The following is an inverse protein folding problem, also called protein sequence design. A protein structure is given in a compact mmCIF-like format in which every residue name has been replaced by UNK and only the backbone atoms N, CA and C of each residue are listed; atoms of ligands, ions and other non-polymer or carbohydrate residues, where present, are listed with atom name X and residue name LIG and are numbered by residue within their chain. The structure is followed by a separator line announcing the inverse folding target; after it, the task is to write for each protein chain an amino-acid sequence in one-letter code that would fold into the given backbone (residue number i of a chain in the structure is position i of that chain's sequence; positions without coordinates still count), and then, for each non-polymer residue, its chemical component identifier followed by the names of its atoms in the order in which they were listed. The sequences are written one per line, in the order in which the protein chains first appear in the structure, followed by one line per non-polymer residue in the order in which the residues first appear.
data_IF_490584567948
#
_entry.id   IF_490584567948
#
_cell.length_a   1.000
_cell.length_b   1.000
_cell.length_c   1.000
_cell.angle_alpha   90.00
_cell.angle_beta   90.00
_cell.angle_gamma   90.00
#
_symmetry.space_group_name_H-M   'P 1'
#
loop_
_entity.id
_entity.type
_entity.pdbx_description
1 polymer ?
#
# COMPACT_ATOMS: atom_id res chain seq x y z
N UNK A 1 -38.71 23.72 -52.32
CA UNK A 1 -38.37 22.69 -51.76
C UNK A 1 -36.77 22.66 -51.10
N UNK A 2 -37.08 22.83 -49.85
CA UNK A 2 -35.37 22.97 -49.26
C UNK A 2 -35.08 21.65 -48.66
N UNK A 3 -33.95 21.05 -49.08
CA UNK A 3 -33.93 19.33 -48.85
C UNK A 3 -32.74 19.94 -47.47
N UNK A 4 -33.36 19.36 -46.32
CA UNK A 4 -32.41 19.44 -45.00
C UNK A 4 -31.45 17.92 -44.97
N UNK A 5 -30.34 18.33 -45.29
CA UNK A 5 -29.10 17.05 -45.23
C UNK A 5 -28.91 17.11 -43.55
N UNK A 6 -29.43 15.60 -42.96
CA UNK A 6 -29.27 15.71 -41.52
C UNK A 6 -27.69 14.81 -41.86
N UNK A 7 -26.55 15.41 -41.12
CA UNK A 7 -25.27 14.84 -41.33
C UNK A 7 -25.52 14.28 -39.75
N UNK A 8 -25.68 13.11 -39.23
CA UNK A 8 -25.81 12.23 -38.22
C UNK A 8 -24.09 12.06 -37.97
N UNK A 9 -23.35 13.45 -37.07
CA UNK A 9 -22.41 12.94 -36.39
C UNK A 9 -22.31 11.84 -35.07
N UNK A 10 -22.12 10.78 -35.67
CA UNK A 10 -21.78 9.70 -34.77
C UNK A 10 -20.43 9.93 -34.28
N UNK A 11 -20.08 10.66 -32.90
CA UNK A 11 -18.69 10.51 -31.95
C UNK A 11 -19.30 10.21 -30.79
N UNK A 12 -18.91 8.59 -30.87
CA UNK A 12 -19.38 7.92 -29.68
C UNK A 12 -18.36 7.00 -29.45
N UNK A 13 -17.81 7.05 -28.12
CA UNK A 13 -17.47 6.55 -27.27
C UNK A 13 -16.23 4.99 -27.78
N UNK A 14 -15.17 5.26 -28.42
CA UNK A 14 -14.21 4.53 -28.46
C UNK A 14 -12.76 3.84 -27.20
N UNK A 15 -12.70 5.18 -26.56
CA UNK A 15 -12.04 5.74 -25.74
C UNK A 15 -12.02 4.34 -24.27
N UNK A 16 -13.37 3.93 -23.90
CA UNK A 16 -12.82 3.11 -23.05
C UNK A 16 -12.79 1.42 -23.01
N UNK A 17 -12.94 1.11 -24.50
CA UNK A 17 -12.22 -0.49 -24.26
C UNK A 17 -11.16 -0.47 -24.75
N UNK A 18 -10.31 0.35 -25.22
CA UNK A 18 -8.90 0.35 -24.87
C UNK A 18 -8.21 0.15 -23.95
N UNK A 19 -9.00 0.96 -22.94
CA UNK A 19 -8.11 0.66 -21.45
C UNK A 19 -8.42 -0.26 -20.89
N UNK A 20 -9.56 -0.44 -20.76
CA UNK A 20 -10.23 -1.95 -20.40
C UNK A 20 -9.16 -3.35 -20.82
N UNK A 21 -8.80 -3.37 -22.37
CA UNK A 21 -8.36 -4.40 -22.98
C UNK A 21 -6.51 -4.08 -23.06
N UNK A 22 -6.34 -2.97 -22.02
CA UNK A 22 -4.92 -3.20 -21.79
C UNK A 22 -5.21 -3.53 -20.24
N UNK A 23 -5.81 -3.48 -18.97
CA UNK A 23 -5.88 -3.62 -17.71
C UNK A 23 -6.00 -5.53 -18.04
N UNK A 24 -6.59 -5.94 -18.66
CA UNK A 24 -6.80 -7.29 -18.92
C UNK A 24 -5.11 -7.82 -19.19
N UNK A 25 -4.82 -7.08 -20.25
CA UNK A 25 -3.59 -8.04 -20.51
C UNK A 25 -2.29 -7.40 -19.66
N UNK A 26 -2.44 -6.89 -19.05
CA UNK A 26 -1.37 -6.18 -17.32
C UNK A 26 -1.21 -7.30 -16.37
N UNK A 27 -2.68 -7.80 -16.52
CA UNK A 27 -3.23 -8.83 -15.29
C UNK A 27 -2.86 -10.23 -15.77
N UNK A 28 -3.25 -10.51 -16.85
CA UNK A 28 -2.16 -11.79 -17.71
C UNK A 28 -0.83 -11.81 -17.77
N UNK A 29 -0.63 -10.65 -18.08
CA UNK A 29 1.18 -10.78 -17.62
C UNK A 29 2.05 -10.43 -16.70
N UNK A 30 0.96 -9.67 -15.50
CA UNK A 30 1.21 -9.98 -13.63
C UNK A 30 1.42 -11.62 -13.60
N UNK A 31 0.47 -12.16 -13.68
CA UNK A 31 -0.26 -13.73 -13.29
C UNK A 31 1.05 -14.54 -14.30
N UNK A 32 1.31 -14.47 -15.17
CA UNK A 32 2.22 -15.17 -15.41
C UNK A 32 3.72 -14.56 -15.48
N UNK A 33 3.83 -13.85 -14.73
CA UNK A 33 5.16 -13.51 -14.22
C UNK A 33 5.23 -14.01 -12.60
N UNK A 34 4.19 -13.44 -11.81
CA UNK A 34 4.33 -14.52 -10.79
C UNK A 34 5.15 -15.92 -10.45
N UNK A 35 3.62 -16.77 -11.86
CA UNK A 35 4.09 -18.34 -12.08
C UNK A 35 5.59 -18.57 -12.24
N UNK A 36 6.44 -17.79 -12.36
CA UNK A 36 7.68 -17.97 -12.58
C UNK A 36 8.66 -17.61 -11.93
N UNK A 37 8.10 -17.17 -10.49
CA UNK A 37 8.92 -16.81 -9.26
C UNK A 37 9.21 -17.87 -7.83
N UNK A 38 10.43 -18.50 -7.21
CA UNK A 38 9.92 -19.37 -6.67
C UNK A 38 9.34 -19.12 -5.24
N UNK A 39 8.57 -17.96 -4.97
CA UNK A 39 8.12 -17.64 -4.05
C UNK A 39 6.40 -18.35 -4.24
N UNK A 40 6.08 -18.00 -5.47
CA UNK A 40 4.59 -19.21 -6.42
C UNK A 40 4.82 -20.43 -6.12
N UNK A 41 5.66 -20.70 -6.83
CA UNK A 41 6.19 -22.52 -6.95
C UNK A 41 6.21 -22.74 -5.62
N UNK A 42 6.84 -22.62 -4.44
CA UNK A 42 6.62 -22.86 -2.93
C UNK A 42 5.33 -23.08 -2.43
N UNK A 43 4.58 -21.83 -2.77
CA UNK A 43 3.50 -21.28 -1.86
C UNK A 43 2.16 -21.72 -2.94
N UNK A 44 1.70 -21.48 -3.99
CA UNK A 44 0.64 -21.20 -4.88
C UNK A 44 0.52 -22.34 -5.83
N UNK A 45 1.71 -22.73 -5.97
CA UNK A 45 1.74 -23.83 -8.04
C UNK A 45 0.15 -24.42 -7.44
N UNK A 46 0.36 -25.35 -6.76
CA UNK A 46 -0.72 -26.42 -6.49
C UNK A 46 -2.33 -25.75 -5.85
N UNK A 47 -2.45 -24.35 -5.69
CA UNK A 47 -3.48 -23.31 -4.91
C UNK A 47 -4.45 -23.45 -5.93
N UNK A 48 -5.74 -24.32 -5.79
CA UNK A 48 -6.79 -24.27 -6.93
C UNK A 48 -7.34 -22.69 -6.38
N UNK A 49 -7.65 -22.26 -5.32
CA UNK A 49 -8.76 -21.12 -4.75
C UNK A 49 -7.83 -19.77 -5.49
N UNK A 50 -6.21 -20.15 -5.93
CA UNK A 50 -5.52 -19.00 -6.55
C UNK A 50 -5.50 -18.75 -7.95
N UNK A 51 -5.82 -19.83 -8.36
CA UNK A 51 -6.52 -20.40 -9.87
C UNK A 51 -7.63 -19.45 -10.10
N UNK A 52 -8.66 -20.09 -8.99
CA UNK A 52 -10.12 -19.00 -9.50
C UNK A 52 -9.73 -17.67 -9.04
N UNK A 53 -9.19 -17.21 -8.31
CA UNK A 53 -8.82 -15.94 -7.99
C UNK A 53 -8.46 -15.35 -9.41
N UNK A 54 -7.74 -15.86 -10.13
CA UNK A 54 -7.36 -15.16 -11.06
C UNK A 54 -8.04 -14.83 -12.42
N UNK A 55 -9.12 -16.04 -12.37
CA UNK A 55 -10.24 -15.95 -13.35
C UNK A 55 -11.01 -14.86 -13.10
N UNK A 56 -11.67 -14.96 -11.94
CA UNK A 56 -12.48 -14.13 -11.06
C UNK A 56 -11.99 -12.60 -11.17
N UNK A 57 -10.79 -11.88 -10.95
CA UNK A 57 -10.05 -10.92 -10.96
C UNK A 57 -10.22 -10.85 -12.75
N UNK A 58 -10.00 -11.34 -13.74
CA UNK A 58 -10.11 -11.41 -15.65
C UNK A 58 -11.13 -11.38 -15.46
N UNK A 59 -12.74 -11.96 -15.61
CA UNK A 59 -13.62 -11.54 -15.69
C UNK A 59 -14.72 -10.02 -15.38
N UNK A 60 -13.77 -9.57 -14.01
CA UNK A 60 -14.38 -8.85 -13.26
C UNK A 60 -13.70 -7.24 -13.75
N UNK A 61 -12.47 -7.48 -14.27
CA UNK A 61 -11.54 -6.24 -14.57
C UNK A 61 -12.36 -5.18 -15.64
N UNK A 62 -12.81 -4.35 -15.43
CA UNK A 62 -13.89 -3.47 -16.25
C UNK A 62 -13.39 -2.28 -15.66
N UNK A 63 -12.53 -2.25 -14.41
CA UNK A 63 -12.15 -0.38 -13.87
C UNK A 63 -11.36 0.47 -14.66
N UNK A 64 -11.55 1.74 -15.04
CA UNK A 64 -10.92 2.53 -16.03
C UNK A 64 -9.90 3.62 -14.78
N UNK A 65 -10.18 3.56 -13.54
CA UNK A 65 -9.54 4.09 -12.64
C UNK A 65 -8.58 3.33 -11.97
N UNK A 66 -7.12 4.15 -12.37
CA UNK A 66 -6.43 3.56 -12.03
C UNK A 66 -5.67 2.94 -11.04
N UNK A 67 -6.19 3.52 -9.73
CA UNK A 67 -6.08 2.83 -8.29
C UNK A 67 -6.99 1.50 -7.91
N UNK A 68 -7.86 2.08 -8.26
CA UNK A 68 -8.97 0.63 -8.26
C UNK A 68 -8.34 -0.68 -9.31
N UNK A 69 -7.50 -0.60 -10.60
CA UNK A 69 -7.35 -1.47 -11.23
C UNK A 69 -5.87 -1.65 -10.71
N UNK A 70 -5.10 -1.42 -10.10
CA UNK A 70 -3.37 -0.87 -9.45
C UNK A 70 -4.26 -1.87 -7.97
N UNK A 71 -4.88 -1.72 -7.53
CA UNK A 71 -5.86 -2.66 -6.05
C UNK A 71 -5.94 -4.00 -6.45
N UNK A 72 -6.77 -4.51 -7.76
CA UNK A 72 -7.52 -5.45 -8.44
C UNK A 72 -6.12 -6.35 -8.91
N UNK A 73 -5.01 -5.25 -8.81
CA UNK A 73 -3.47 -6.65 -9.21
C UNK A 73 -3.27 -6.61 -8.10
N UNK A 74 -3.36 -5.86 -7.22
CA UNK A 74 -2.75 -6.03 -5.78
C UNK A 74 -3.25 -7.92 -5.45
N UNK A 75 -4.28 -7.58 -5.98
CA UNK A 75 -5.32 -9.18 -4.97
C UNK A 75 -4.52 -10.58 -5.88
N UNK A 76 -3.77 -10.30 -6.40
CA UNK A 76 -2.54 -11.44 -7.19
C UNK A 76 -1.52 -11.52 -6.15
N UNK A 77 -1.01 -10.38 -5.75
CA UNK A 77 0.27 -10.25 -5.32
C UNK A 77 -0.20 -10.91 -3.30
N UNK A 78 -1.57 -10.41 -2.76
CA UNK A 78 -1.80 -10.20 -1.18
C UNK A 78 -1.13 -11.91 -1.06
N UNK A 79 -1.79 -12.94 -1.78
CA UNK A 79 -1.60 -14.38 -1.23
C UNK A 79 -0.20 -14.85 -0.92
N UNK A 80 0.78 -13.91 -1.70
CA UNK A 80 2.30 -15.02 -1.82
C UNK A 80 2.92 -13.96 -0.33
N UNK A 81 3.42 -15.21 0.61
CA UNK A 81 4.16 -14.68 1.65
C UNK A 81 6.04 -14.34 1.26
N UNK A 82 5.99 -12.97 0.54
CA UNK A 82 7.33 -12.74 0.02
C UNK A 82 7.78 -10.94 0.29
N UNK A 83 8.70 -10.50 1.15
CA UNK A 83 8.91 -9.55 1.39
C UNK A 83 9.74 -8.98 0.11
N UNK A 84 10.35 -9.04 -0.98
CA UNK A 84 11.40 -8.97 -1.15
C UNK A 84 10.70 -8.42 -2.78
N UNK A 85 9.28 -8.97 -2.90
CA UNK A 85 8.14 -8.68 -4.04
C UNK A 85 7.78 -7.43 -3.92
N UNK A 86 8.68 -6.56 -5.40
CA UNK A 86 8.45 -5.01 -5.54
C UNK A 86 7.07 -4.84 -6.53
N UNK A 87 6.14 -4.33 -6.10
CA UNK A 87 5.14 -4.07 -6.98
C UNK A 87 4.60 -2.93 -7.18
N UNK A 88 4.70 -1.91 -8.16
CA UNK A 88 4.33 -0.41 -8.39
C UNK A 88 4.40 0.09 -9.52
N UNK A 89 3.39 1.19 -9.56
CA UNK A 89 3.14 2.15 -10.78
C UNK A 89 3.97 2.97 -10.87
N UNK A 90 4.96 3.09 -12.30
CA UNK A 90 5.95 4.80 -12.30
C UNK A 90 4.93 6.00 -12.45
N UNK A 91 5.83 6.64 -12.10
CA UNK A 91 4.67 7.75 -11.89
C UNK A 91 4.56 8.44 -13.74
N UNK A 92 3.50 8.30 -14.08
CA UNK A 92 3.38 9.52 -15.29
C UNK A 92 3.38 10.53 -15.07
N UNK A 93 4.31 11.26 -15.71
CA UNK A 93 4.94 12.66 -14.91
C UNK A 93 3.90 13.67 -16.43
N UNK A 94 3.48 12.92 -17.17
CA UNK A 94 2.71 13.47 -18.60
C UNK A 94 0.83 13.85 -17.59
N UNK A 95 0.65 13.24 -16.86
CA UNK A 95 -0.73 13.30 -16.25
C UNK A 95 -0.86 14.35 -15.00
N UNK A 96 -1.61 14.84 -14.82
CA UNK A 96 -1.77 15.79 -14.32
C UNK A 96 -2.00 15.15 -13.32
N UNK A 97 -1.73 15.94 -11.98
CA UNK A 97 -1.71 15.01 -10.17
C UNK A 97 -3.13 15.22 -9.85
N UNK A 98 -3.77 14.19 -9.69
CA UNK A 98 -5.27 13.94 -9.18
C UNK A 98 -5.53 13.61 -7.55
N UNK A 99 -5.01 14.23 -6.48
CA UNK A 99 -4.87 13.72 -5.55
C UNK A 99 -6.51 13.39 -4.81
N UNK A 100 -6.78 11.95 -4.53
CA UNK A 100 -7.78 12.07 -3.95
C UNK A 100 -8.22 12.47 -2.63
N UNK A 101 -9.21 13.56 -2.86
CA UNK A 101 -9.76 14.93 -1.62
C UNK A 101 -10.83 14.13 -0.92
N UNK A 102 -10.62 13.90 0.41
CA UNK A 102 -12.09 13.37 0.71
C UNK A 102 -12.99 14.69 1.63
N UNK A 103 -14.10 15.10 1.35
CA UNK A 103 -15.07 16.14 2.01
C UNK A 103 -16.20 15.15 2.87
N UNK A 104 -15.02 15.07 4.30
CA UNK A 104 -15.45 14.66 5.50
C UNK A 104 -14.86 16.02 6.23
N UNK A 105 -16.14 16.04 7.58
CA UNK A 105 -16.18 16.79 8.86
C UNK A 105 -15.30 16.13 9.23
N UNK A 106 -13.72 17.12 9.51
CA UNK A 106 -12.20 16.55 10.28
C UNK A 106 -12.47 16.34 11.52
N UNK A 107 -13.77 17.44 12.39
CA UNK A 107 -13.71 17.40 13.78
C UNK A 107 -14.58 16.28 14.53
N UNK A 108 -15.63 16.06 13.73
CA UNK A 108 -15.98 14.84 13.89
C UNK A 108 -15.48 13.38 13.97
N UNK A 109 -14.55 13.74 12.25
CA UNK A 109 -13.51 12.21 12.50
C UNK A 109 -12.56 12.25 13.51
N UNK A 110 -11.95 13.43 13.92
CA UNK A 110 -10.97 13.34 15.54
C UNK A 110 -11.67 13.02 16.85
N UNK A 111 -12.66 13.37 16.63
CA UNK A 111 -13.22 13.23 18.00
C UNK A 111 -13.24 11.69 18.19
N UNK A 112 -13.93 10.71 16.75
CA UNK A 112 -14.31 9.45 16.77
C UNK A 112 -13.21 8.73 16.96
N UNK A 113 -11.69 9.12 16.33
CA UNK A 113 -10.72 7.95 15.91
C UNK A 113 -10.09 8.25 17.43
N UNK A 114 -9.81 9.37 18.41
CA UNK A 114 -9.65 9.70 19.49
C UNK A 114 -9.71 8.74 20.75
N UNK A 115 -10.93 8.14 20.34
CA UNK A 115 -11.52 6.88 21.13
C UNK A 115 -11.08 5.72 20.61
N UNK A 116 -10.36 5.47 19.46
CA UNK A 116 -9.47 3.73 19.64
C UNK A 116 -8.44 3.64 20.48
N UNK A 117 -8.24 2.38 20.85
CA UNK A 117 -7.34 1.85 21.58
C UNK A 117 -6.01 1.70 20.62
N UNK A 118 -5.05 2.30 21.47
CA UNK A 118 -3.60 2.33 20.98
C UNK A 118 -3.11 1.67 19.93
N UNK A 119 -3.43 -0.03 20.31
CA UNK A 119 -3.02 -0.32 19.21
C UNK A 119 -4.29 -0.99 18.18
N UNK A 120 -4.92 -0.50 17.89
CA UNK A 120 -5.99 -0.74 17.23
C UNK A 120 -5.32 0.32 15.65
N UNK A 121 -5.59 -0.63 14.47
CA UNK A 121 -5.36 0.12 13.78
C UNK A 121 -5.36 1.47 13.22
N UNK A 122 -6.96 1.65 13.19
CA UNK A 122 -7.89 3.19 13.29
C UNK A 122 -6.88 4.21 14.30
N UNK A 123 -7.10 5.56 14.21
CA UNK A 123 -6.26 6.77 15.31
C UNK A 123 -5.96 7.90 14.55
N UNK A 124 -5.59 8.37 15.11
CA UNK A 124 -4.46 9.82 15.32
C UNK A 124 -3.02 9.32 15.42
N UNK A 125 -2.34 9.65 13.97
CA UNK A 125 -1.42 9.35 13.89
C UNK A 125 -0.59 10.53 13.58
N UNK A 126 0.79 11.05 13.86
CA UNK A 126 1.40 11.86 13.46
C UNK A 126 3.19 11.53 12.66
N UNK A 127 3.77 11.64 11.74
CA UNK A 127 4.67 12.41 10.90
C UNK A 127 5.52 13.48 10.75
N UNK A 128 6.81 13.27 11.48
CA UNK A 128 7.22 15.04 10.87
C UNK A 128 6.66 16.17 11.02
N UNK A 129 5.64 15.87 11.72
CA UNK A 129 4.81 17.69 12.35
C UNK A 129 3.53 17.48 11.67
N UNK A 130 3.60 16.63 10.76
CA UNK A 130 1.84 16.39 10.21
C UNK A 130 0.87 15.49 10.85
N UNK A 131 -0.07 15.94 10.96
CA UNK A 131 -1.51 14.60 11.68
C UNK A 131 -1.97 13.84 10.34
N UNK A 132 -1.99 12.54 10.61
CA UNK A 132 -2.91 11.79 9.80
C UNK A 132 -3.88 11.41 10.71
N UNK A 133 -5.01 10.57 9.94
CA UNK A 133 -6.33 9.87 10.35
C UNK A 133 -6.00 8.55 9.52
N UNK A 134 -6.01 7.24 10.25
CA UNK A 134 -5.92 6.01 9.78
C UNK A 134 -7.48 5.53 10.21
N UNK A 135 -8.38 5.34 9.25
CA UNK A 135 -9.83 5.21 9.28
C UNK A 135 -10.07 3.65 8.64
N UNK A 136 -11.21 3.11 8.92
CA UNK A 136 -11.66 1.67 8.18
C UNK A 136 -12.34 2.44 6.69
N UNK A 137 -11.78 2.10 5.36
CA UNK A 137 -12.42 1.96 4.63
C UNK A 137 -13.28 1.37 3.39
N UNK A 138 -12.90 -0.06 4.00
CA UNK A 138 -13.60 -1.15 3.68
C UNK A 138 -13.29 -2.30 4.24
N UNK A 139 -13.66 -3.85 4.11
CA UNK A 139 -13.00 -4.71 4.30
C UNK A 139 -12.21 -4.81 4.45
N UNK A 140 -10.68 -5.28 5.67
CA UNK A 140 -9.41 -5.45 5.55
C UNK A 140 -8.75 -4.01 5.12
N UNK A 141 -9.45 -3.23 4.66
CA UNK A 141 -8.87 -1.87 4.15
C UNK A 141 -8.89 -0.78 4.94
N UNK A 142 -7.91 0.06 5.27
CA UNK A 142 -7.91 1.47 5.90
C UNK A 142 -7.14 2.70 5.26
N UNK A 143 -7.72 3.27 5.13
CA UNK A 143 -7.48 4.91 4.68
C UNK A 143 -6.41 5.75 5.41
N UNK A 144 -5.56 6.15 5.03
CA UNK A 144 -4.15 7.24 5.71
C UNK A 144 -4.95 8.60 4.85
N UNK A 145 -5.71 9.66 5.56
CA UNK A 145 -5.80 10.65 5.20
C UNK A 145 -4.88 11.60 5.75
N UNK A 146 -4.09 12.39 5.04
CA UNK A 146 -3.65 13.73 5.54
C UNK A 146 -4.53 15.01 6.23
N UNK A 147 -4.70 14.89 7.33
CA UNK A 147 -5.78 15.90 8.00
C UNK A 147 -5.59 17.48 7.71
N UNK A 148 -4.29 17.75 7.17
CA UNK A 148 -4.77 19.55 7.04
C UNK A 148 -5.43 19.73 5.56
N UNK A 149 -4.71 18.87 4.39
CA UNK A 149 -5.61 18.78 2.95
C UNK A 149 -6.19 18.38 2.85
N UNK A 150 -6.99 16.99 3.47
CA UNK A 150 -8.07 16.07 3.19
C UNK A 150 -7.39 15.09 1.94
N UNK A 151 -6.05 15.08 2.08
CA UNK A 151 -5.90 14.04 0.69
C UNK A 151 -5.46 12.79 1.60
N UNK A 152 -6.09 11.72 0.55
CA UNK A 152 -5.44 10.28 0.45
C UNK A 152 -4.68 10.28 0.45
N UNK A 153 -3.24 9.63 1.08
CA UNK A 153 -2.09 9.68 1.03
C UNK A 153 -1.60 7.73 1.17
N UNK A 154 -2.56 7.09 0.93
CA UNK A 154 -2.13 5.90 1.04
C UNK A 154 -3.41 4.73 1.63
N UNK A 155 -3.11 3.55 1.31
CA UNK A 155 -4.08 2.21 2.14
C UNK A 155 -3.15 1.08 3.03
N UNK A 156 -4.02 0.97 4.33
CA UNK A 156 -2.89 -0.20 4.90
C UNK A 156 -3.97 -1.23 4.58
N UNK A 157 -3.93 -2.32 4.10
CA UNK A 157 -4.45 -3.40 3.54
C UNK A 157 -3.91 -4.78 4.45
N UNK A 158 -4.83 -5.72 5.21
CA UNK A 158 -4.69 -6.76 5.69
C UNK A 158 -4.76 -7.82 4.90
N UNK A 159 -3.59 -8.95 4.67
CA UNK A 159 -3.22 -10.26 3.54
C UNK A 159 -3.81 -10.91 4.04
N UNK A 160 -4.99 -12.16 3.42
CA UNK A 160 -4.76 -13.38 3.99
C UNK A 160 -3.82 -13.92 4.62
N UNK A 161 -3.02 -13.34 5.33
CA UNK A 161 -2.03 -14.26 5.98
C UNK A 161 -1.48 -13.17 7.02
N UNK A 162 -2.69 -12.37 7.58
CA UNK A 162 -2.58 -12.20 8.56
C UNK A 162 -1.58 -10.94 8.98
N UNK A 163 -1.02 -10.34 7.60
CA UNK A 163 0.31 -9.55 7.45
C UNK A 163 -0.57 -8.09 7.64
N UNK A 164 -0.01 -6.68 7.11
CA UNK A 164 -0.33 -5.74 6.66
C UNK A 164 0.49 -5.23 5.43
N UNK A 165 0.23 -5.16 4.02
CA UNK A 165 0.33 -4.54 3.38
C UNK A 165 0.14 -2.65 3.93
N UNK A 166 0.99 -1.69 2.49
CA UNK A 166 0.68 -0.73 2.50
C UNK A 166 0.80 -0.03 1.24
N UNK A 167 -0.38 -0.05 0.45
CA UNK A 167 0.27 1.08 -0.66
C UNK A 167 0.26 2.82 -0.23
N UNK A 168 1.23 3.14 -1.09
CA UNK A 168 1.53 4.79 -1.02
C UNK A 168 0.55 5.25 -2.53
N UNK A 169 0.17 6.59 -2.65
CA UNK A 169 0.11 7.08 -3.33
C UNK A 169 0.94 8.10 -3.77
N UNK A 170 1.95 7.90 -4.77
CA UNK A 170 2.58 9.00 -5.18
C UNK A 170 2.18 10.15 -6.06
N UNK A 171 2.49 11.29 -5.74
CA UNK A 171 2.89 12.48 -6.76
C UNK A 171 1.28 12.98 -7.03
N UNK A 172 0.36 12.82 -5.95
CA UNK A 172 -0.99 12.76 -6.09
C UNK A 172 -1.96 11.83 -7.11
N UNK A 173 -1.77 10.42 -6.42
CA UNK A 173 -1.97 9.55 -7.19
C UNK A 173 -1.35 9.57 -9.13
N UNK A 174 -0.45 10.01 -9.01
CA UNK A 174 0.20 9.56 -10.47
C UNK A 174 1.53 8.41 -10.61
N UNK A 175 1.13 7.63 -9.57
CA UNK A 175 2.10 6.35 -9.04
C UNK A 175 1.57 5.95 -7.58
N UNK A 176 2.02 4.77 -7.95
CA UNK A 176 1.38 3.97 -6.23
C UNK A 176 2.97 2.98 -6.07
N UNK A 177 3.04 2.51 -5.11
CA UNK A 177 3.82 1.79 -4.41
C UNK A 177 3.78 0.96 -3.15
N UNK A 178 3.28 -0.35 -3.50
CA UNK A 178 3.36 -1.07 -2.60
C UNK A 178 4.64 -1.48 -1.80
N UNK A 179 4.02 -1.40 -0.28
CA UNK A 179 5.43 -1.82 0.75
C UNK A 179 4.70 -3.07 1.53
N UNK A 180 5.25 -3.72 1.53
CA UNK A 180 4.88 -5.17 2.19
C UNK A 180 5.09 -5.53 3.44
N UNK A 181 4.31 -6.23 3.78
CA UNK A 181 4.81 -6.40 5.74
C UNK A 181 5.08 -5.55 6.43
N UNK A 182 4.62 -4.54 6.28
CA UNK A 182 4.37 -3.22 7.93
C UNK A 182 3.74 -3.68 8.57
N UNK A 183 4.72 -3.47 9.72
CA UNK A 183 4.33 -3.53 10.87
C UNK A 183 3.56 -2.75 12.18
N UNK A 184 2.51 -2.75 12.90
CA UNK A 184 1.91 -2.18 13.68
C UNK A 184 2.38 -2.68 15.17
N UNK A 185 2.44 -1.74 15.74
CA UNK A 185 3.62 -2.33 17.00
C UNK A 185 3.39 -1.36 17.98
N UNK A 186 2.92 -1.37 19.36
CA UNK A 186 2.21 -0.19 20.08
C UNK A 186 1.78 0.72 19.52
N UNK A 187 0.98 0.91 18.98
CA UNK A 187 0.34 1.71 18.16
C UNK A 187 1.04 2.69 16.90
N UNK A 188 2.04 2.38 16.58
CA UNK A 188 2.68 3.09 15.36
C UNK A 188 2.72 1.85 14.37
N UNK A 189 3.12 2.53 13.46
CA UNK A 189 3.65 2.11 11.89
C UNK A 189 5.23 2.05 11.63
N UNK A 190 6.26 1.93 12.14
CA UNK A 190 7.44 1.76 11.88
C UNK A 190 8.12 2.72 10.71
N UNK A 191 7.45 1.12 9.83
CA UNK A 191 7.80 1.14 8.53
C UNK A 191 7.14 2.38 7.55
N UNK A 192 6.59 3.35 7.68
CA UNK A 192 5.70 4.06 6.88
C UNK A 192 5.96 5.02 7.73
N UNK A 193 6.67 5.83 9.09
CA UNK A 193 6.69 6.69 9.73
C UNK A 193 5.47 7.50 10.38
N UNK A 194 4.88 6.18 10.79
CA UNK A 194 3.32 6.82 11.20
C UNK A 194 3.28 6.21 12.71
N UNK A 195 3.09 7.63 13.92
CA UNK A 195 3.13 7.14 15.48
C UNK A 195 2.17 7.38 16.12
N UNK A 196 1.07 7.30 16.52
CA UNK A 196 0.14 7.09 17.47
C UNK A 196 0.89 7.90 18.97
N UNK A 197 1.65 7.11 18.96
CA UNK A 197 2.64 7.77 20.05
C UNK A 197 4.08 8.61 20.05
N UNK A 198 4.73 8.69 21.11
CA UNK A 198 6.41 9.46 20.66
C UNK A 198 6.91 8.51 19.75
N UNK A 199 7.40 9.27 18.68
CA UNK A 199 8.36 8.57 17.77
C UNK A 199 9.40 8.31 18.89
N UNK A 200 9.42 6.19 18.78
CA UNK A 200 10.48 5.77 19.04
C UNK A 200 11.74 6.30 18.90
N UNK A 201 12.61 6.22 19.66
CA UNK A 201 14.35 6.61 19.55
C UNK A 201 14.69 5.24 18.93
N UNK A 202 15.05 5.04 18.07
CA UNK A 202 16.01 3.58 17.51
C UNK A 202 17.07 4.48 17.68
N UNK A 203 17.87 5.27 17.77
CA UNK A 203 19.19 5.67 17.87
C UNK A 203 20.06 6.17 19.29
N UNK A 204 19.48 4.98 20.44
CA UNK A 204 19.77 5.25 21.69
C UNK A 204 21.43 4.65 21.67
N UNK A 205 22.19 5.05 20.64
CA UNK A 205 23.66 4.97 20.29
C UNK A 205 24.22 6.37 20.99
N UNK A 206 24.97 6.44 22.25
CA UNK A 206 25.92 7.46 22.47
C UNK A 206 27.30 7.60 21.79
N UNK A 207 27.97 8.61 22.23
CA UNK A 207 29.13 8.91 21.29
C UNK A 207 30.37 8.35 22.08
N UNK A 208 30.56 7.57 22.36
CA UNK A 208 32.43 6.71 22.86
C UNK A 208 32.54 5.38 23.19
N UNK A 209 31.23 4.72 22.81
CA UNK A 209 32.23 2.78 22.91
C UNK A 209 32.06 2.21 22.04
N UNK A 210 33.22 1.30 22.08
CA UNK A 210 33.17 0.56 20.86
C UNK A 210 32.05 -0.01 20.13
N UNK A 211 32.64 0.05 19.01
CA UNK A 211 32.29 -0.95 17.75
C UNK A 211 31.60 -1.98 17.90
N UNK A 212 31.66 -2.77 18.73
CA UNK A 212 31.29 -4.42 18.72
C UNK A 212 31.18 -4.64 20.91
N UNK A 213 29.97 -5.63 20.66
CA UNK A 213 29.97 -5.78 22.08
C UNK A 213 29.52 -7.14 22.23
N UNK A 214 30.69 -7.73 23.45
CA UNK A 214 30.10 -9.38 23.37
C UNK A 214 29.57 -9.76 24.63
N UNK A 215 28.52 -10.27 24.83
CA UNK A 215 28.01 -10.54 26.20
C UNK A 215 27.67 -11.95 26.09
N UNK A 216 28.10 -12.78 26.82
CA UNK A 216 27.84 -14.54 27.72
C UNK A 216 26.44 -14.10 28.22
N UNK A 217 24.49 -14.25 27.70
CA UNK A 217 23.35 -13.89 28.56
C UNK A 217 23.57 -15.41 29.02
N UNK A 218 23.72 -16.54 28.76
CA UNK A 218 23.66 -17.91 29.35
C UNK A 218 24.96 -18.55 29.68
N UNK A 219 24.90 -20.16 30.07
CA UNK A 219 26.05 -21.17 29.31
C UNK A 219 25.96 -21.48 27.75
N UNK A 220 25.02 -21.43 27.55
CA UNK A 220 24.91 -21.90 25.50
C UNK A 220 24.28 -20.47 24.81
N UNK A 221 24.28 -19.22 25.38
CA UNK A 221 23.89 -18.56 24.54
C UNK A 221 24.44 -17.00 25.02
N UNK A 222 25.64 -16.54 23.77
CA UNK A 222 26.25 -15.56 23.45
C UNK A 222 25.76 -14.52 22.68
N UNK A 223 25.49 -12.94 22.94
CA UNK A 223 25.03 -11.94 22.18
C UNK A 223 26.25 -11.26 21.86
N UNK A 224 26.29 -11.52 20.31
CA UNK A 224 27.43 -10.60 19.60
C UNK A 224 26.89 -9.17 19.14
N UNK A 225 27.44 -7.47 19.66
CA UNK A 225 26.47 -6.81 18.70
C UNK A 225 27.70 -5.60 17.96
N UNK A 226 27.39 -6.09 16.60
CA UNK A 226 27.99 -5.40 15.81
C UNK A 226 27.58 -3.85 15.45
N UNK A 227 28.19 -2.69 15.75
CA UNK A 227 28.31 -1.56 14.82
C UNK A 227 28.32 -1.40 13.56
N UNK A 228 27.33 -0.85 12.51
CA UNK A 228 28.01 -0.21 10.74
C UNK A 228 28.83 0.60 11.36
N UNK A 229 29.13 0.83 9.95
CA UNK A 229 30.28 2.08 9.80
C UNK A 229 30.84 3.71 10.20
N UNK A 230 29.30 3.77 10.23
CA UNK A 230 28.38 5.08 10.84
C UNK A 230 27.92 4.88 11.98
N UNK A 231 28.06 4.30 12.68
CA UNK A 231 27.51 4.49 14.46
C UNK A 231 28.24 4.09 15.15
N UNK A 232 28.88 4.75 16.47
CA UNK A 232 29.16 4.02 17.55
C UNK A 232 28.27 4.40 18.72
N UNK A 233 28.54 3.88 20.14
CA UNK A 233 27.43 4.23 21.17
C UNK A 233 28.05 4.62 22.33
#
# INVERSE_FOLDING_TARGET
MKKFYFTLLSLISFTCFAQQTNNIADLEFLYQAIKKTPSYKSQLKSDENYALLYQELKENLSDTVELAVYKKLYQLIAPIKDNHFGFYKIADTTIKPRPTVLNLDIDSLKQVLKQKPINDLEGLYESDKHEFAVFKAAKNEYSILYLKSKIVTGFIIETPHQSLDFISLLNGNRGFVLARNTKHVNGNFISINLYKTAKPAFNNLVIGKSNFEFKKLTEKVDYLRLSSFYSSN
#
